data_IF_333571139005
#
_entry.id   IF_333571139005
#
_cell.length_a   1.000
_cell.length_b   1.000
_cell.length_c   1.000
_cell.angle_alpha   90.00
_cell.angle_beta   90.00
_cell.angle_gamma   90.00
#
_symmetry.space_group_name_H-M   'P 1'
#
loop_
_entity.id
_entity.type
_entity.pdbx_description
1 polymer ?
#
# COMPACT_ATOMS: atom_id res chain seq x y z
N UNK A 1 79.29 18.24 -16.53
CA UNK A 1 79.41 17.45 -15.36
C UNK A 1 78.91 17.86 -13.48
N UNK A 2 78.74 17.16 -12.74
CA UNK A 2 77.99 16.74 -11.71
C UNK A 2 78.26 17.84 -10.61
N UNK A 3 77.16 18.48 -10.19
CA UNK A 3 77.53 19.16 -8.85
C UNK A 3 76.22 19.21 -7.98
N UNK A 4 76.72 19.15 -6.67
CA UNK A 4 76.47 17.82 -5.38
C UNK A 4 75.98 18.97 -4.49
N UNK A 5 75.21 18.30 -3.72
CA UNK A 5 74.33 18.21 -2.41
C UNK A 5 74.50 19.85 -1.68
N UNK A 6 73.09 19.64 -0.91
CA UNK A 6 73.01 19.80 0.67
C UNK A 6 71.67 20.72 0.83
N UNK A 7 71.08 19.85 1.28
CA UNK A 7 70.18 19.81 2.46
C UNK A 7 70.58 20.60 3.37
N UNK A 8 69.22 21.53 4.37
CA UNK A 8 68.94 22.18 5.05
C UNK A 8 67.40 22.02 5.69
N UNK A 9 67.27 21.47 6.60
CA UNK A 9 66.32 21.71 7.84
C UNK A 9 65.90 23.09 8.05
N UNK A 10 64.51 23.23 8.76
CA UNK A 10 63.55 22.75 9.35
C UNK A 10 62.26 23.73 9.72
N UNK A 11 60.72 23.20 9.68
CA UNK A 11 59.89 23.87 11.11
C UNK A 11 59.12 24.93 9.94
N UNK A 12 58.00 24.66 9.80
CA UNK A 12 56.72 25.36 10.03
C UNK A 12 55.21 25.39 9.87
N UNK A 13 54.79 24.44 10.78
CA UNK A 13 53.14 24.70 11.40
C UNK A 13 52.05 24.73 10.42
N UNK A 14 51.61 23.80 9.40
CA UNK A 14 49.92 23.80 9.86
C UNK A 14 49.72 22.71 10.16
N UNK A 15 48.78 22.77 11.81
CA UNK A 15 48.42 22.29 12.49
C UNK A 15 46.69 21.73 11.26
N UNK A 16 46.74 20.58 10.43
CA UNK A 16 45.63 19.60 9.81
C UNK A 16 45.22 19.04 11.19
N UNK A 17 44.00 19.67 11.33
CA UNK A 17 42.69 19.15 11.69
C UNK A 17 42.42 17.83 10.87
N UNK A 18 42.27 16.86 10.69
CA UNK A 18 41.97 15.97 10.00
C UNK A 18 40.73 15.87 10.51
N UNK A 19 39.72 16.73 9.44
CA UNK A 19 38.49 16.24 9.07
C UNK A 19 38.38 15.06 8.43
N UNK A 20 38.50 13.80 9.40
CA UNK A 20 38.68 12.54 8.94
C UNK A 20 36.99 12.42 7.83
N UNK A 21 36.93 11.77 6.75
CA UNK A 21 35.76 11.71 6.36
C UNK A 21 34.95 10.71 6.84
N UNK A 22 33.73 10.81 7.89
CA UNK A 22 33.32 10.16 8.18
C UNK A 22 32.14 9.44 6.96
N UNK A 23 32.45 8.04 6.86
CA UNK A 23 32.17 7.79 5.89
C UNK A 23 30.29 7.93 5.87
N UNK A 24 29.77 9.31 6.08
CA UNK A 24 28.17 9.27 5.26
C UNK A 24 27.71 8.51 4.38
N UNK A 25 27.87 7.22 4.73
CA UNK A 25 27.37 5.71 3.92
C UNK A 25 26.56 6.81 3.02
N UNK A 26 26.72 6.94 1.65
CA UNK A 26 25.82 6.83 0.73
C UNK A 26 24.76 5.54 1.23
N UNK A 27 23.47 5.46 1.88
CA UNK A 27 22.87 5.26 2.12
C UNK A 27 21.64 5.77 0.65
N UNK A 28 22.32 5.30 -0.31
CA UNK A 28 21.25 4.95 -1.73
C UNK A 28 19.99 3.91 -0.77
N UNK A 29 19.43 4.52 -0.41
CA UNK A 29 18.10 4.13 0.03
C UNK A 29 17.85 3.16 -1.19
N UNK A 30 17.33 1.71 -1.47
CA UNK A 30 17.28 1.11 -1.98
C UNK A 30 15.69 1.39 -2.38
N UNK A 31 14.67 -0.11 -3.34
CA UNK A 31 13.28 0.35 -2.94
C UNK A 31 12.93 -0.64 -1.97
N UNK A 32 11.96 -0.51 -1.26
CA UNK A 32 11.80 -1.30 -0.16
C UNK A 32 12.16 -2.77 -0.29
N UNK A 33 12.69 -3.50 0.92
CA UNK A 33 12.96 -4.39 1.39
C UNK A 33 11.72 -5.44 0.90
N UNK A 34 11.70 -6.44 0.09
CA UNK A 34 10.66 -7.47 0.09
C UNK A 34 9.79 -7.98 1.21
N UNK A 35 10.48 -8.22 2.55
CA UNK A 35 9.99 -8.37 3.91
C UNK A 35 8.77 -7.35 4.10
N UNK A 36 9.59 -6.23 3.58
CA UNK A 36 8.84 -5.12 4.38
C UNK A 36 7.49 -4.67 3.26
N UNK A 37 7.55 -4.89 2.29
CA UNK A 37 6.35 -5.06 1.15
C UNK A 37 5.49 -5.76 1.91
N UNK A 38 5.98 -7.45 2.34
CA UNK A 38 4.99 -8.36 2.35
C UNK A 38 4.32 -8.12 3.49
N UNK A 39 5.04 -7.21 4.90
CA UNK A 39 4.34 -6.43 5.48
C UNK A 39 3.39 -6.18 5.86
N UNK A 40 3.32 -4.61 4.95
CA UNK A 40 2.10 -3.86 4.22
C UNK A 40 1.04 -4.66 3.52
N UNK A 41 1.40 -5.85 2.74
CA UNK A 41 0.18 -6.43 2.21
C UNK A 41 -0.47 -7.79 2.83
N UNK A 42 0.25 -8.23 4.11
CA UNK A 42 -0.56 -9.31 4.82
C UNK A 42 -1.91 -9.26 5.37
N UNK A 43 -1.57 -7.41 5.66
CA UNK A 43 -3.16 -7.22 6.33
C UNK A 43 -3.99 -6.76 5.45
N UNK A 44 -3.92 -7.57 4.79
CA UNK A 44 -5.06 -7.28 3.30
C UNK A 44 -6.23 -8.18 3.52
N UNK A 45 -7.08 -8.68 3.32
CA UNK A 45 -7.33 -9.63 3.28
C UNK A 45 -8.13 -9.68 1.61
N UNK A 46 -7.52 -10.28 0.45
CA UNK A 46 -8.32 -10.58 -0.73
C UNK A 46 -9.54 -11.83 -0.96
N UNK A 47 -9.95 -12.13 -2.03
CA UNK A 47 -10.58 -13.19 -1.80
C UNK A 47 -10.35 -13.99 -3.50
N UNK A 48 -10.19 -15.37 -3.47
CA UNK A 48 -9.57 -15.85 -4.84
C UNK A 48 -10.83 -17.05 -4.65
N UNK A 49 -10.83 -17.43 -5.99
CA UNK A 49 -12.34 -18.84 -5.73
C UNK A 49 -11.12 -20.29 -6.25
N UNK A 50 -11.17 -20.52 -5.13
CA UNK A 50 -10.39 -22.42 -4.95
C UNK A 50 -11.54 -23.62 -5.16
N UNK A 51 -10.67 -24.32 -6.21
CA UNK A 51 -11.63 -26.00 -5.49
C UNK A 51 -11.28 -26.22 -3.80
N UNK A 52 -11.62 -27.48 -3.48
CA UNK A 52 -11.64 -27.80 -1.97
C UNK A 52 -9.98 -28.31 -1.76
N UNK A 53 -8.90 -28.58 -2.42
CA UNK A 53 -7.58 -28.60 -2.15
C UNK A 53 -6.75 -27.24 -2.05
N UNK A 54 -7.47 -25.99 -2.52
CA UNK A 54 -7.16 -24.90 -2.34
C UNK A 54 -6.31 -24.48 -3.39
N UNK A 55 -6.42 -24.90 -4.64
CA UNK A 55 -6.09 -24.64 -6.11
C UNK A 55 -6.95 -23.52 -6.77
N UNK A 56 -6.38 -22.53 -7.14
CA UNK A 56 -6.78 -21.11 -8.01
C UNK A 56 -8.21 -21.88 -9.29
N UNK A 57 -9.08 -21.37 -9.36
CA UNK A 57 -9.86 -21.28 -10.55
C UNK A 57 -8.91 -20.20 -11.72
N UNK A 58 -8.51 -20.89 -12.53
CA UNK A 58 -7.60 -20.67 -14.01
C UNK A 58 -8.80 -20.69 -14.34
N UNK A 59 -8.98 -19.26 -15.66
CA UNK A 59 -9.31 -19.21 -16.90
C UNK A 59 -8.28 -18.98 -17.82
N UNK A 60 -8.28 -19.74 -18.92
CA UNK A 60 -7.52 -19.67 -20.07
C UNK A 60 -8.14 -18.18 -20.93
N UNK A 61 -7.09 -17.19 -20.96
CA UNK A 61 -7.45 -15.70 -21.79
C UNK A 61 -6.74 -15.50 -23.14
N UNK A 62 -6.81 -15.43 -24.15
CA UNK A 62 -6.31 -14.85 -25.34
C UNK A 62 -5.27 -13.49 -25.11
N UNK A 63 -4.05 -13.67 -25.57
CA UNK A 63 -3.18 -12.48 -24.92
C UNK A 63 -3.58 -11.61 -26.20
N UNK A 64 -3.69 -10.32 -25.61
CA UNK A 64 -3.84 -9.02 -26.06
C UNK A 64 -2.51 -8.24 -26.22
N UNK A 65 -2.19 -8.20 -27.92
CA UNK A 65 -1.53 -7.05 -28.03
C UNK A 65 -0.62 -7.56 -29.64
N UNK A 66 -0.45 -6.95 -30.65
CA UNK A 66 0.35 -7.07 -31.76
C UNK A 66 1.48 -7.86 -31.17
N UNK A 67 1.85 -9.38 -32.11
CA UNK A 67 2.83 -10.17 -32.59
C UNK A 67 2.84 -11.07 -30.89
N UNK A 68 1.35 -10.98 -29.99
CA UNK A 68 1.51 -11.70 -28.92
C UNK A 68 0.44 -13.10 -29.73
N UNK A 69 1.42 -14.71 -29.96
CA UNK A 69 0.23 -16.08 -29.92
C UNK A 69 -0.18 -16.67 -28.35
N UNK A 70 -1.49 -17.20 -28.24
CA UNK A 70 -1.62 -18.19 -27.23
C UNK A 70 -2.51 -17.58 -26.37
N UNK A 71 -2.23 -18.17 -25.08
CA UNK A 71 -3.43 -17.89 -24.42
C UNK A 71 -2.37 -17.42 -22.82
N UNK A 72 -3.20 -16.80 -22.30
CA UNK A 72 -2.44 -16.48 -20.64
C UNK A 72 -3.48 -17.09 -19.50
N UNK A 73 -3.06 -17.72 -18.67
CA UNK A 73 -3.78 -18.26 -17.60
C UNK A 73 -4.12 -17.18 -16.55
N UNK A 74 -5.38 -16.97 -16.32
CA UNK A 74 -5.36 -15.83 -15.38
C UNK A 74 -6.20 -16.45 -14.14
N UNK A 75 -6.05 -15.63 -12.82
CA UNK A 75 -6.73 -16.50 -12.16
C UNK A 75 -7.35 -14.40 -11.19
N UNK A 76 -8.47 -14.80 -10.79
CA UNK A 76 -9.65 -13.66 -10.30
C UNK A 76 -8.77 -13.61 -9.18
N UNK A 77 -8.63 -12.21 -8.49
CA UNK A 77 -8.16 -11.70 -7.38
C UNK A 77 -8.77 -10.74 -6.82
N UNK A 78 -10.90 -10.77 -5.88
CA UNK A 78 -11.42 -9.77 -5.34
C UNK A 78 -11.11 -9.33 -4.41
N UNK A 79 -11.58 -7.56 -4.61
CA UNK A 79 -11.03 -7.23 -3.54
C UNK A 79 -12.53 -7.31 -2.23
N UNK A 80 -13.52 -7.68 -3.23
CA UNK A 80 -14.43 -7.53 -1.79
C UNK A 80 -14.65 -9.10 -1.81
N UNK A 81 -15.60 -9.86 -0.98
CA UNK A 81 -16.02 -11.29 -0.37
C UNK A 81 -17.23 -11.22 -1.48
N UNK A 82 -18.36 -10.52 -0.85
CA UNK A 82 -19.53 -10.58 -1.73
C UNK A 82 -19.71 -10.68 -3.39
N UNK A 83 -18.52 -9.76 -4.06
CA UNK A 83 -18.46 -9.99 -5.52
C UNK A 83 -17.63 -10.99 -5.55
N UNK A 84 -16.64 -12.00 -4.93
CA UNK A 84 -16.41 -13.20 -5.37
C UNK A 84 -17.37 -13.67 -5.22
N UNK A 85 -18.44 -13.65 -3.82
CA UNK A 85 -19.75 -14.72 -3.71
C UNK A 85 -20.26 -14.95 -4.70
N UNK A 86 -20.97 -13.47 -5.23
CA UNK A 86 -21.58 -13.31 -6.68
C UNK A 86 -21.04 -14.00 -7.88
N UNK A 87 -19.71 -13.84 -7.97
CA UNK A 87 -19.56 -14.47 -9.15
C UNK A 87 -19.46 -16.09 -9.04
N UNK A 88 -19.43 -17.03 -8.19
CA UNK A 88 -20.06 -17.74 -7.87
C UNK A 88 -20.69 -18.40 -7.90
N UNK A 89 -21.74 -17.34 -7.91
CA UNK A 89 -23.58 -17.72 -7.15
C UNK A 89 -23.70 -17.11 -9.20
N UNK A 90 -23.26 -16.90 -9.61
CA UNK A 90 -23.54 -16.71 -11.38
C UNK A 90 -22.81 -17.48 -12.16
N UNK A 91 -21.99 -18.92 -11.57
CA UNK A 91 -21.43 -19.84 -12.23
C UNK A 91 -22.55 -21.06 -12.13
N UNK A 92 -23.35 -20.90 -10.37
CA UNK A 92 -24.14 -22.06 -10.38
C UNK A 92 -25.22 -21.73 -11.36
N UNK A 93 -25.48 -20.99 -12.47
CA UNK A 93 -26.48 -20.90 -13.10
C UNK A 93 -25.79 -20.71 -14.57
N UNK A 94 -24.21 -20.63 -14.86
CA UNK A 94 -23.68 -20.51 -15.91
C UNK A 94 -23.38 -22.21 -16.02
N UNK A 95 -22.31 -22.99 -15.36
CA UNK A 95 -22.07 -24.00 -14.80
C UNK A 95 -21.96 -24.50 -13.46
N UNK A 96 -23.06 -25.18 -13.32
CA UNK A 96 -23.40 -25.51 -11.82
C UNK A 96 -22.63 -26.60 -11.33
N UNK A 97 -21.77 -27.52 -12.55
CA UNK A 97 -20.57 -28.53 -12.26
C UNK A 97 -19.70 -27.89 -11.14
N UNK A 98 -19.24 -27.15 -11.91
CA UNK A 98 -17.97 -25.87 -11.69
C UNK A 98 -18.15 -25.48 -10.62
N UNK A 99 -19.28 -24.65 -10.48
CA UNK A 99 -19.87 -23.89 -9.15
C UNK A 99 -19.84 -25.12 -7.50
N UNK A 100 -20.32 -25.90 -7.91
CA UNK A 100 -20.23 -27.08 -7.14
C UNK A 100 -18.94 -27.39 -6.27
N UNK A 101 -17.87 -27.28 -7.19
CA UNK A 101 -16.22 -27.68 -7.04
C UNK A 101 -15.82 -26.45 -6.21
N UNK A 102 -16.18 -25.34 -6.56
CA UNK A 102 -15.42 -24.10 -6.01
C UNK A 102 -16.28 -23.80 -5.00
N UNK A 103 -15.18 -22.92 -4.16
CA UNK A 103 -15.75 -21.91 -3.15
C UNK A 103 -14.80 -20.69 -2.88
N UNK A 104 -15.77 -19.30 -2.51
CA UNK A 104 -14.17 -18.30 -2.06
C UNK A 104 -13.82 -18.43 -1.06
N UNK A 105 -12.29 -18.12 -1.67
CA UNK A 105 -11.48 -18.65 -0.57
C UNK A 105 -10.20 -17.22 0.03
N UNK A 106 -10.59 -16.99 1.20
CA UNK A 106 -9.61 -15.90 2.20
C UNK A 106 -8.28 -15.63 1.59
N UNK A 107 -7.51 -15.13 0.99
CA UNK A 107 -6.47 -15.20 1.42
C UNK A 107 -5.50 -13.30 1.58
N UNK A 108 -4.08 -13.38 2.04
CA UNK A 108 -3.44 -12.57 2.28
C UNK A 108 -2.95 -11.79 0.67
N UNK A 109 -3.10 -10.24 0.29
CA UNK A 109 -2.65 -9.61 -0.69
C UNK A 109 -1.15 -9.87 -0.62
N UNK A 110 -0.36 -10.02 0.36
CA UNK A 110 1.08 -10.16 0.34
C UNK A 110 1.58 -11.90 -0.04
N UNK A 111 0.27 -12.52 0.13
CA UNK A 111 0.76 -14.27 -0.38
C UNK A 111 0.43 -13.90 -1.48
N UNK A 112 -0.86 -13.30 -2.41
CA UNK A 112 -0.83 -13.15 -3.60
C UNK A 112 0.35 -12.29 -4.53
N UNK A 113 0.84 -11.03 -3.93
CA UNK A 113 2.57 -10.63 -4.03
C UNK A 113 3.33 -11.76 -4.27
N UNK A 114 3.53 -13.01 -3.55
CA UNK A 114 4.56 -13.74 -3.50
C UNK A 114 4.49 -14.41 -4.22
N UNK A 115 3.67 -14.95 -4.49
CA UNK A 115 2.81 -15.82 -5.49
C UNK A 115 3.35 -15.50 -6.90
N UNK A 116 2.95 -14.05 -7.14
CA UNK A 116 3.15 -13.68 -8.52
C UNK A 116 4.04 -13.43 -8.84
N UNK A 117 5.30 -12.98 -7.99
CA UNK A 117 6.40 -13.03 -7.97
C UNK A 117 7.39 -13.92 -7.85
N UNK A 118 7.05 -14.89 -7.32
CA UNK A 118 7.85 -16.62 -7.97
C UNK A 118 7.67 -16.85 -9.05
N UNK A 119 6.40 -16.72 -9.81
CA UNK A 119 5.75 -16.82 -11.03
C UNK A 119 5.78 -16.42 -12.22
N UNK A 120 6.57 -15.02 -12.06
CA UNK A 120 7.05 -13.76 -13.06
C UNK A 120 7.64 -15.00 -13.93
N UNK A 121 7.20 -14.80 -15.47
CA UNK A 121 8.55 -15.23 -16.69
C UNK A 121 8.57 -16.62 -16.54
N UNK A 122 7.43 -17.60 -16.02
CA UNK A 122 7.51 -18.82 -16.03
C UNK A 122 6.69 -19.30 -17.18
N UNK A 123 6.96 -20.55 -17.83
CA UNK A 123 5.84 -21.00 -18.84
C UNK A 123 4.21 -20.99 -18.53
N UNK A 124 4.18 -21.88 -17.12
CA UNK A 124 2.99 -22.22 -16.58
C UNK A 124 2.75 -20.73 -15.54
N UNK A 125 3.52 -19.57 -16.11
CA UNK A 125 2.70 -18.29 -15.17
C UNK A 125 0.94 -18.31 -15.50
N UNK A 126 0.95 -17.95 -13.87
CA UNK A 126 -0.27 -17.34 -13.61
C UNK A 126 -0.84 -15.98 -13.28
N UNK A 127 -1.45 -15.34 -14.34
CA UNK A 127 -1.45 -14.04 -14.14
C UNK A 127 -2.66 -13.54 -12.65
N UNK A 128 -1.82 -12.64 -11.91
CA UNK A 128 -3.51 -12.73 -10.94
C UNK A 128 -4.25 -11.34 -11.15
N UNK A 129 -5.13 -11.64 -11.70
CA UNK A 129 -6.76 -10.22 -12.22
C UNK A 129 -7.30 -9.78 -11.09
N UNK A 130 -6.59 -8.64 -10.47
CA UNK A 130 -7.29 -7.91 -9.30
C UNK A 130 -8.65 -7.25 -9.81
N UNK A 131 -9.71 -7.81 -8.96
CA UNK A 131 -11.34 -7.04 -9.28
C UNK A 131 -11.81 -6.55 -8.29
N UNK A 132 -11.48 -5.24 -8.70
CA UNK A 132 -12.31 -4.29 -8.04
C UNK A 132 -13.75 -4.29 -7.82
N UNK A 133 -14.13 -4.06 -6.24
CA UNK A 133 -15.71 -3.58 -6.89
C UNK A 133 -16.14 -2.56 -7.34
N UNK A 134 -17.00 -2.54 -7.90
CA UNK A 134 -17.64 -1.41 -9.07
C UNK A 134 -17.93 -0.31 -8.84
N UNK A 135 -18.93 -0.08 -7.47
CA UNK A 135 -19.27 0.92 -6.72
C UNK A 135 -17.45 2.27 -6.77
N UNK A 136 -16.51 1.25 -6.34
CA UNK A 136 -15.50 2.30 -5.82
C UNK A 136 -14.55 2.64 -7.23
N UNK A 137 -14.96 1.55 -8.01
CA UNK A 137 -14.41 2.29 -9.95
C UNK A 137 -15.22 3.21 -9.93
N UNK A 138 -16.45 3.20 -9.86
CA UNK A 138 -17.56 4.50 -10.18
C UNK A 138 -17.44 5.93 -9.57
N UNK A 139 -16.58 5.60 -8.49
CA UNK A 139 -16.31 6.31 -7.11
C UNK A 139 -15.61 7.41 -7.69
N UNK A 140 -13.89 6.57 -7.67
CA UNK A 140 -12.87 6.85 -8.91
C UNK A 140 -12.86 7.78 -9.33
N UNK A 141 -13.67 7.40 -10.75
CA UNK A 141 -13.90 7.96 -11.97
C UNK A 141 -14.40 9.30 -11.43
N UNK A 142 -15.56 9.58 -10.58
CA UNK A 142 -16.24 10.83 -9.82
C UNK A 142 -14.93 11.55 -9.24
N UNK A 143 -14.40 11.38 -8.83
CA UNK A 143 -13.10 11.76 -7.61
C UNK A 143 -12.10 12.37 -8.99
N UNK A 144 -11.70 11.34 -9.91
CA UNK A 144 -10.60 11.86 -10.88
C UNK A 144 -11.27 13.42 -11.97
N UNK A 145 -12.78 12.95 -12.38
CA UNK A 145 -13.74 13.72 -12.81
C UNK A 145 -13.73 15.61 -11.50
N UNK A 146 -13.60 15.31 -10.49
CA UNK A 146 -13.89 16.79 -9.61
C UNK A 146 -12.70 17.50 -10.06
N UNK A 147 -11.34 16.40 -10.14
CA UNK A 147 -10.05 17.14 -10.07
C UNK A 147 -9.56 17.49 -11.95
N UNK A 148 -10.70 17.82 -12.87
CA UNK A 148 -10.70 18.03 -13.75
C UNK A 148 -9.57 17.14 -15.02
N UNK A 149 -9.70 15.86 -14.37
CA UNK A 149 -9.65 15.02 -15.47
C UNK A 149 -10.50 14.02 -15.84
N UNK A 150 -10.41 14.29 -17.57
CA UNK A 150 -11.06 13.15 -18.18
C UNK A 150 -11.27 12.03 -18.12
N UNK A 151 -11.81 10.93 -17.62
CA UNK A 151 -11.72 9.41 -17.48
C UNK A 151 -12.82 8.95 -17.57
N UNK A 152 -12.75 8.15 -19.03
CA UNK A 152 -13.83 7.27 -19.33
C UNK A 152 -13.78 6.05 -18.84
N UNK A 153 -12.46 5.70 -18.52
CA UNK A 153 -12.90 4.12 -17.71
C UNK A 153 -11.31 4.35 -16.93
N UNK A 154 -11.51 3.47 -15.36
CA UNK A 154 -11.03 3.30 -14.61
C UNK A 154 -10.41 1.47 -14.24
N UNK A 155 -8.96 1.89 -14.99
CA UNK A 155 -8.47 0.54 -14.81
C UNK A 155 -7.34 -0.05 -13.48
N UNK A 156 -8.06 -1.38 -12.56
CA UNK A 156 -7.48 -2.22 -11.63
C UNK A 156 -7.78 -1.60 -10.20
N UNK A 157 -7.57 -1.34 -9.36
CA UNK A 157 -8.21 -1.00 -8.30
C UNK A 157 -7.81 0.23 -7.68
N UNK A 158 -8.70 0.93 -7.52
CA UNK A 158 -8.78 2.11 -6.74
C UNK A 158 -8.36 2.12 -5.51
N UNK A 159 -7.69 3.19 -5.01
CA UNK A 159 -7.24 3.21 -3.73
C UNK A 159 -7.68 4.62 -3.48
N UNK A 160 -8.19 5.40 -2.50
CA UNK A 160 -8.14 6.69 -2.24
C UNK A 160 -7.51 7.43 -0.64
N UNK A 161 -6.95 8.34 -0.65
CA UNK A 161 -6.35 9.05 0.20
C UNK A 161 -6.71 10.67 0.24
N UNK A 162 -6.66 11.25 1.42
CA UNK A 162 -6.50 12.76 1.75
C UNK A 162 -5.63 13.34 1.25
N UNK A 163 -5.61 14.74 0.98
CA UNK A 163 -4.47 15.66 1.45
C UNK A 163 -5.16 17.31 1.70
N UNK A 164 -4.58 17.53 2.25
CA UNK A 164 -4.81 19.22 3.08
C UNK A 164 -4.18 19.92 3.84
N UNK A 165 -4.56 20.95 4.61
CA UNK A 165 -3.99 21.80 5.31
C UNK A 165 -2.64 23.13 4.24
N UNK A 166 -2.33 23.94 5.20
CA UNK A 166 -1.62 24.58 4.50
C UNK A 166 -0.76 24.48 3.04
N UNK A 167 0.10 23.52 3.73
CA UNK A 167 1.00 22.58 2.53
C UNK A 167 0.32 21.58 1.34
N UNK A 168 -0.81 21.22 1.42
CA UNK A 168 -1.91 20.06 0.84
C UNK A 168 -0.81 18.71 0.91
N UNK A 169 -0.74 19.01 2.44
CA UNK A 169 0.13 17.15 2.57
C UNK A 169 -0.87 16.24 3.15
N UNK A 170 -0.02 14.89 2.91
CA UNK A 170 -0.88 14.26 3.03
C UNK A 170 -1.64 14.05 4.46
N UNK A 171 -2.86 13.54 4.67
CA UNK A 171 -3.44 12.89 6.03
C UNK A 171 -2.73 12.13 6.51
N UNK A 172 -2.64 11.95 7.54
CA UNK A 172 -1.46 11.00 8.29
C UNK A 172 -2.49 10.13 9.88
N UNK A 173 -2.56 9.32 10.12
CA UNK A 173 -3.11 9.00 11.85
C UNK A 173 -2.01 8.00 12.01
N UNK A 174 -1.57 8.56 13.12
CA UNK A 174 -0.40 7.44 14.47
C UNK A 174 -1.21 6.44 14.83
N UNK A 175 -0.11 5.42 14.34
CA UNK A 175 0.04 4.09 14.62
C UNK A 175 1.29 4.23 15.43
N UNK A 176 0.78 3.97 16.92
CA UNK A 176 2.08 3.54 18.14
C UNK A 176 2.72 4.94 17.44
N UNK A 177 3.82 4.99 17.73
CA UNK A 177 4.92 5.88 17.53
C UNK A 177 5.58 6.32 15.92
N UNK A 178 4.97 5.93 15.35
CA UNK A 178 5.03 5.97 14.00
C UNK A 178 3.76 6.87 13.31
N UNK A 179 3.77 7.65 12.27
CA UNK A 179 2.76 8.25 11.54
C UNK A 179 2.41 7.47 10.21
N UNK A 180 2.04 7.49 9.70
CA UNK A 180 1.10 6.76 8.45
C UNK A 180 0.29 7.46 7.68
N UNK A 181 0.47 6.94 6.52
CA UNK A 181 -0.56 7.50 5.25
C UNK A 181 -1.67 6.27 4.94
N UNK A 182 -2.74 6.12 5.40
CA UNK A 182 -3.55 5.38 4.75
C UNK A 182 -4.06 5.67 3.30
N UNK A 183 -4.33 4.30 2.24
CA UNK A 183 -4.73 4.44 1.95
C UNK A 183 -5.88 3.38 1.65
N UNK A 184 -7.51 4.03 1.45
CA UNK A 184 -8.45 3.02 1.54
C UNK A 184 -8.74 2.36 0.29
N UNK A 185 -9.35 1.17 0.40
CA UNK A 185 -10.26 0.52 -0.70
C UNK A 185 -11.42 1.17 -0.95
N UNK A 186 -12.02 1.30 0.05
CA UNK A 186 -13.54 2.23 0.39
C UNK A 186 -13.42 3.68 0.42
N UNK A 187 -14.18 4.64 -0.38
CA UNK A 187 -13.71 5.82 -0.08
C UNK A 187 -14.61 6.32 0.46
N UNK A 188 -15.71 5.51 0.99
CA UNK A 188 -16.95 6.54 2.22
C UNK A 188 -16.50 6.49 3.62
N UNK A 189 -15.58 5.08 4.27
CA UNK A 189 -14.33 4.91 5.08
C UNK A 189 -13.42 6.17 5.43
N UNK A 190 -12.78 6.12 4.09
CA UNK A 190 -11.57 7.63 4.53
C UNK A 190 -12.65 8.82 4.48
N UNK A 191 -13.73 9.30 4.08
CA UNK A 191 -14.67 10.27 4.45
C UNK A 191 -15.15 10.36 5.49
N UNK A 192 -15.34 9.15 6.35
CA UNK A 192 -15.49 9.05 7.89
C UNK A 192 -14.61 9.49 8.59
N UNK A 193 -13.21 8.88 8.04
CA UNK A 193 -12.20 9.47 8.55
C UNK A 193 -12.11 10.61 8.21
N UNK A 194 -12.22 11.74 7.52
CA UNK A 194 -11.87 12.94 6.84
C UNK A 194 -12.78 13.56 8.25
N UNK A 195 -14.10 13.45 7.95
CA UNK A 195 -15.48 14.04 8.82
C UNK A 195 -15.01 13.54 10.47
N UNK A 196 -14.33 12.88 10.89
CA UNK A 196 -13.95 13.12 12.49
C UNK A 196 -13.10 13.81 12.49
N UNK A 197 -12.10 13.54 11.94
CA UNK A 197 -10.82 14.52 11.69
C UNK A 197 -11.04 16.14 11.81
N UNK A 198 -12.55 16.88 10.96
CA UNK A 198 -12.55 17.97 11.25
C UNK A 198 -13.20 18.41 11.93
N UNK A 199 -13.81 17.22 12.81
CA UNK A 199 -15.25 17.46 14.35
C UNK A 199 -13.74 17.52 15.18
N UNK A 200 -12.38 16.96 15.16
CA UNK A 200 -11.56 17.12 16.43
C UNK A 200 -11.03 17.91 15.67
N UNK A 201 -10.42 18.65 15.16
CA UNK A 201 -9.49 20.13 14.66
C UNK A 201 -10.90 20.76 14.07
N UNK A 202 -11.63 21.85 14.87
CA UNK A 202 -12.62 22.55 13.64
C UNK A 202 -11.83 23.72 13.41
N UNK A 203 -10.63 23.93 13.78
CA UNK A 203 -9.56 25.10 13.44
C UNK A 203 -9.18 25.18 12.19
N UNK A 204 -8.90 23.79 12.03
CA UNK A 204 -8.78 23.82 10.37
C UNK A 204 -9.56 24.08 9.64
N UNK A 205 -8.87 25.27 8.95
CA UNK A 205 -9.74 25.78 7.97
C UNK A 205 -9.50 25.53 6.49
N UNK A 206 -8.38 24.26 6.72
CA UNK A 206 -7.86 23.40 5.40
C UNK A 206 -9.01 22.82 4.45
N UNK A 207 -9.15 22.80 3.19
CA UNK A 207 -10.09 22.17 2.26
C UNK A 207 -9.10 20.95 2.40
N UNK A 208 -9.61 19.59 2.55
CA UNK A 208 -9.77 18.42 2.48
C UNK A 208 -9.71 17.66 1.46
N UNK A 209 -8.95 17.75 0.07
CA UNK A 209 -9.21 16.83 -0.78
C UNK A 209 -9.52 15.14 -0.93
N UNK A 210 -9.75 14.73 -1.47
CA UNK A 210 -10.07 13.45 -1.59
C UNK A 210 -8.88 12.61 -3.03
N UNK A 211 -8.21 12.11 -3.50
CA UNK A 211 -7.31 11.92 -4.33
C UNK A 211 -7.59 10.23 -4.63
N UNK A 212 -7.00 9.39 -6.10
CA UNK A 212 -6.94 8.22 -6.73
C UNK A 212 -6.19 7.87 -6.94
N UNK A 213 -5.42 6.83 -6.17
CA UNK A 213 -4.20 5.86 -6.97
C UNK A 213 -4.71 4.69 -6.94
N UNK A 214 -3.99 3.88 -8.39
CA UNK A 214 -4.25 2.47 -8.53
C UNK A 214 -3.38 1.37 -7.64
N UNK A 215 -3.87 0.59 -7.08
CA UNK A 215 -3.14 -0.33 -6.40
C UNK A 215 -2.39 -0.92 -6.74
N UNK A 216 -1.74 -1.48 -8.47
CA UNK A 216 -1.12 -2.05 -9.24
C UNK A 216 -0.14 -1.70 -9.38
N UNK A 217 0.05 0.26 -9.37
CA UNK A 217 0.68 1.36 -9.27
C UNK A 217 1.54 1.13 -7.84
N UNK A 218 1.06 1.14 -7.09
CA UNK A 218 1.36 1.60 -6.15
C UNK A 218 1.97 -0.04 -5.47
N UNK A 219 1.85 -1.29 -5.87
CA UNK A 219 2.29 -2.33 -5.80
C UNK A 219 3.96 -2.24 -6.69
N UNK A 220 3.48 -2.05 -7.70
CA UNK A 220 5.40 -1.66 -8.58
C UNK A 220 6.38 -0.63 -7.92
N UNK A 221 5.41 0.51 -7.63
CA UNK A 221 6.05 1.82 -6.97
C UNK A 221 6.84 1.10 -5.53
N UNK A 222 6.39 0.45 -4.97
CA UNK A 222 6.89 -0.41 -3.42
C UNK A 222 7.84 -0.97 -3.87
N UNK A 223 8.05 -1.58 -5.12
CA UNK A 223 9.11 -2.59 -5.47
C UNK A 223 10.15 -2.08 -6.01
N UNK A 224 9.96 -0.99 -6.86
CA UNK A 224 11.05 -0.32 -7.84
C UNK A 224 11.33 1.01 -7.49
N UNK A 225 10.71 1.84 -6.74
CA UNK A 225 11.28 3.05 -6.27
C UNK A 225 11.76 3.28 -5.21
N UNK A 226 12.38 3.94 -4.95
CA UNK A 226 13.26 4.64 -3.49
C UNK A 226 12.26 6.02 -3.07
N UNK A 227 11.34 5.73 -2.82
CA UNK A 227 10.63 7.00 -2.02
C UNK A 227 11.00 6.70 -0.87
N UNK A 228 10.59 7.56 0.32
CA UNK A 228 10.51 7.54 2.03
C UNK A 228 8.85 7.32 2.27
N UNK A 229 8.08 8.20 0.92
CA UNK A 229 6.83 8.09 1.51
C UNK A 229 6.42 6.43 0.95
N UNK A 230 7.07 5.91 0.35
CA UNK A 230 5.89 4.36 0.17
C UNK A 230 6.03 3.08 1.78
N UNK A 231 7.48 3.90 2.47
CA UNK A 231 7.41 3.64 3.97
C UNK A 231 6.28 3.94 4.63
N UNK A 232 5.68 4.74 4.45
CA UNK A 232 4.63 5.13 5.46
C UNK A 232 3.27 4.91 5.04
N UNK A 233 2.96 4.34 4.14
CA UNK A 233 2.03 3.94 2.82
C UNK A 233 1.73 2.76 4.19
N UNK A 234 0.03 3.24 4.16
CA UNK A 234 -0.39 1.54 4.71
C UNK A 234 -1.83 1.23 4.13
N UNK A 235 -2.17 0.05 3.75
CA UNK A 235 -3.36 -0.14 2.91
C UNK A 235 -4.19 -0.80 4.00
N UNK A 236 -5.61 0.24 4.00
CA UNK A 236 -6.72 0.19 4.67
C UNK A 236 -7.69 -0.54 3.46
N UNK A 237 -7.94 -1.85 4.42
CA UNK A 237 -8.98 -2.97 3.76
C UNK A 237 -10.57 -2.25 4.15
N UNK A 238 -11.49 -2.34 3.65
CA UNK A 238 -12.80 -3.04 3.45
C UNK A 238 -12.99 -3.26 4.89
N UNK A 239 -14.18 -2.72 5.51
CA UNK A 239 -14.53 -3.25 6.87
C UNK A 239 -15.48 -4.48 6.74
N UNK A 240 -15.83 -4.88 5.28
CA UNK A 240 -16.80 -6.10 5.28
C UNK A 240 -15.33 -7.54 4.44
N UNK A 241 -14.67 -6.95 4.00
CA UNK A 241 -13.15 -8.13 4.11
C UNK A 241 -12.91 -8.49 5.41
N UNK A 242 -12.55 -7.62 6.24
CA UNK A 242 -11.61 -7.86 7.77
C UNK A 242 -13.07 -8.25 8.82
N UNK A 243 -14.71 -7.79 8.53
CA UNK A 243 -15.69 -8.92 9.21
C UNK A 243 -16.08 -10.27 8.55
N UNK A 244 -15.44 -10.39 7.47
CA UNK A 244 -15.58 -11.73 7.09
C UNK A 244 -14.41 -13.07 7.49
N UNK A 245 -13.25 -12.39 7.46
CA UNK A 245 -11.92 -12.42 8.25
C UNK A 245 -11.86 -12.72 10.09
N UNK A 246 -12.55 -12.42 10.42
CA UNK A 246 -12.94 -12.23 12.06
C UNK A 246 -13.84 -13.53 12.51
N UNK A 247 -15.17 -13.48 11.34
CA UNK A 247 -16.62 -14.66 11.22
C UNK A 247 -15.27 -16.00 11.04
N UNK A 248 -14.61 -16.15 10.29
CA UNK A 248 -14.02 -17.65 9.94
C UNK A 248 -13.01 -18.05 11.41
N UNK A 249 -12.51 -16.92 12.65
CA UNK A 249 -12.00 -17.44 13.09
C UNK A 249 -12.63 -17.41 14.49
N UNK A 250 -12.67 -19.14 15.03
CA UNK A 250 -13.05 -19.84 15.91
C UNK A 250 -13.47 -18.86 17.28
N UNK A 251 -14.36 -18.65 17.75
CA UNK A 251 -14.54 -18.08 18.86
C UNK A 251 -14.00 -18.12 20.11
N UNK A 252 -12.85 -18.48 20.51
CA UNK A 252 -11.95 -19.18 20.83
C UNK A 252 -10.26 -18.43 21.13
N UNK A 253 -10.15 -17.75 20.24
CA UNK A 253 -8.63 -17.22 19.77
C UNK A 253 -8.99 -15.60 19.88
N UNK A 254 -10.20 -15.00 20.46
CA UNK A 254 -9.67 -13.76 21.09
C UNK A 254 -9.64 -13.07 22.01
N UNK A 255 -9.58 -13.90 23.22
CA UNK A 255 -9.47 -14.18 24.72
C UNK A 255 -7.68 -14.11 24.89
N UNK A 256 -6.82 -14.17 24.41
CA UNK A 256 -5.44 -14.44 24.69
C UNK A 256 -4.65 -12.49 24.30
N UNK A 257 -5.03 -11.80 24.03
CA UNK A 257 -4.73 -10.85 23.59
C UNK A 257 -4.85 -9.65 24.21
N UNK A 258 -5.89 -9.97 25.35
CA UNK A 258 -5.72 -8.20 26.22
C UNK A 258 -4.66 -8.02 27.06
N UNK A 259 -4.18 -6.98 26.74
CA UNK A 259 -2.87 -6.22 27.46
C UNK A 259 -4.13 -5.84 29.36
N UNK A 260 -3.05 -5.93 30.34
CA UNK A 260 -3.56 -5.48 31.04
C UNK A 260 -3.92 -3.87 31.15
N UNK A 261 -4.98 -3.26 31.55
CA UNK A 261 -6.10 -2.16 31.28
C UNK A 261 -4.92 -1.33 32.33
N UNK A 262 -3.32 -0.97 31.47
CA UNK A 262 -3.47 0.56 32.23
C UNK A 262 -4.25 2.18 31.76
N UNK A 263 -4.32 2.06 33.22
CA UNK A 263 -4.82 3.46 33.34
C UNK A 263 -3.67 4.62 32.83
N UNK A 264 -4.38 5.33 32.07
CA UNK A 264 -3.17 6.36 31.96
C UNK A 264 -3.73 7.52 30.64
N UNK A 265 -3.97 8.45 30.78
CA UNK A 265 -4.67 9.91 30.15
C UNK A 265 -4.44 10.05 28.91
N UNK A 266 -5.44 10.21 28.51
CA UNK A 266 -5.42 10.64 26.72
C UNK A 266 -5.20 11.77 26.42
N UNK A 267 -4.26 11.26 25.25
CA UNK A 267 -2.80 12.52 25.09
C UNK A 267 -3.91 12.74 23.74
N UNK A 268 -3.96 14.01 23.23
CA UNK A 268 -4.74 14.79 22.34
C UNK A 268 -3.96 14.69 20.39
N UNK A 269 -4.38 14.54 19.18
CA UNK A 269 -3.88 14.89 18.42
C UNK A 269 -2.66 16.42 18.52
N UNK A 270 -2.22 16.58 18.40
CA UNK A 270 -0.95 17.92 18.02
C UNK A 270 -1.23 18.18 16.59
N UNK A 271 -1.66 20.13 16.75
CA UNK A 271 -1.63 21.06 15.52
C UNK A 271 0.02 21.08 15.35
N UNK A 272 0.52 21.22 13.95
CA UNK A 272 1.94 21.49 13.57
C UNK A 272 2.26 22.63 14.42
N UNK A 273 3.51 22.43 15.44
CA UNK A 273 4.22 23.50 15.33
C UNK A 273 4.93 24.98 15.12
N UNK A 274 4.91 26.32 15.36
CA UNK A 274 5.34 27.32 14.38
C UNK A 274 6.86 27.49 14.49
N UNK A 275 7.49 27.54 13.40
CA UNK A 275 8.70 27.98 13.92
C UNK A 275 8.97 29.34 14.83
N UNK A 276 10.04 28.93 15.22
CA UNK A 276 10.56 30.24 16.50
C UNK A 276 11.70 31.05 16.11
N UNK A 277 11.31 32.17 15.25
CA UNK A 277 12.63 32.70 15.29
C UNK A 277 13.50 33.41 16.38
N UNK A 278 14.20 32.87 16.60
CA UNK A 278 15.47 33.32 17.55
C UNK A 278 16.39 34.73 17.57
N UNK A 279 15.57 35.34 18.23
CA UNK A 279 16.16 37.13 18.35
C UNK A 279 17.63 36.82 18.97
N UNK A 280 18.69 38.01 18.38
CA UNK A 280 19.97 37.71 17.97
C UNK A 280 20.14 39.14 19.03
N UNK A 281 20.96 38.73 20.09
CA UNK A 281 21.72 39.58 20.74
C UNK A 281 23.11 39.41 20.85
#
# INVERSE_FOLDING_TARGET
MKLLVRLGAILGIVGCTLLGPSPIANMSALALPEPQILEKLRSVPVFTITDAAGAPLIASVPKQGQGQSGNASVAGIFISQKDAQAFVDQLKTKNPQLAASVRVTPVSLGEIYQISQANKGKPDEVVFAYVPTPQQVQLAKTVLQQTGQQVNEFNGVPLFLARGGPENGYLTIQRGQQEVIPLFFNKEELQGMVERFKQQQPNVTATIKIEVVNLESVLEALRTENDPFLSQLILVPSRESLEFVRSLQPAGASNQNKPPASNQNRSAPQAPAPSQTRPAR
#
